data_IF_492258229913
#
_entry.id   IF_492258229913
#
_cell.length_a   1.000
_cell.length_b   1.000
_cell.length_c   1.000
_cell.angle_alpha   90.00
_cell.angle_beta   90.00
_cell.angle_gamma   90.00
#
_symmetry.space_group_name_H-M   'P 1'
#
loop_
_entity.id
_entity.type
_entity.pdbx_description
1 polymer ?
#
# COMPACT_ATOMS: atom_id res chain seq x y z
N UNK A 1 13.74 5.33 -20.75
CA UNK A 1 13.86 4.95 -19.55
C UNK A 1 13.69 3.96 -19.44
N UNK A 2 14.04 2.65 -18.85
CA UNK A 2 13.94 1.09 -18.74
C UNK A 2 12.77 1.17 -17.52
N UNK A 3 11.88 0.12 -18.03
CA UNK A 3 10.21 -0.05 -17.24
C UNK A 3 10.97 -0.60 -15.55
N UNK A 4 12.23 -1.19 -15.82
CA UNK A 4 12.43 -1.09 -14.19
C UNK A 4 13.14 0.09 -12.86
N UNK A 5 13.17 1.41 -14.12
CA UNK A 5 13.41 2.43 -13.33
C UNK A 5 12.26 3.21 -12.85
N UNK A 6 10.83 3.19 -13.97
CA UNK A 6 9.62 3.21 -13.69
C UNK A 6 9.14 3.00 -12.10
N UNK A 7 9.42 1.37 -12.12
CA UNK A 7 8.70 0.66 -10.88
C UNK A 7 9.38 0.90 -9.67
N UNK A 8 10.93 1.02 -9.83
CA UNK A 8 11.50 1.45 -8.93
C UNK A 8 10.89 2.93 -8.47
N UNK A 9 10.80 3.79 -8.97
CA UNK A 9 10.29 5.29 -8.95
C UNK A 9 8.71 5.01 -8.66
N UNK A 10 8.61 4.59 -8.58
CA UNK A 10 6.56 3.87 -7.93
C UNK A 10 6.86 3.58 -6.95
N UNK A 11 7.58 2.13 -6.67
CA UNK A 11 7.76 1.95 -5.33
C UNK A 11 8.04 3.14 -4.40
N UNK A 12 9.18 3.95 -4.95
CA UNK A 12 9.56 5.04 -4.00
C UNK A 12 8.24 6.10 -3.37
N UNK A 13 7.76 5.99 -4.46
CA UNK A 13 6.43 7.12 -4.45
C UNK A 13 5.40 6.63 -3.04
N UNK A 14 5.04 5.15 -3.74
CA UNK A 14 4.20 4.18 -2.49
C UNK A 14 5.01 4.30 -1.58
N UNK A 15 5.95 4.08 -1.05
CA UNK A 15 6.60 4.42 -0.17
C UNK A 15 6.42 5.31 0.88
N UNK A 16 6.63 6.48 0.17
CA UNK A 16 6.67 7.89 0.68
C UNK A 16 5.10 8.36 1.00
N UNK A 17 4.19 7.55 0.29
CA UNK A 17 3.08 7.92 0.72
C UNK A 17 2.24 7.67 1.84
N UNK A 18 2.80 6.08 2.00
CA UNK A 18 2.22 4.79 3.01
C UNK A 18 3.31 5.16 4.43
N UNK A 19 5.03 6.32 4.36
CA UNK A 19 5.10 6.54 5.32
C UNK A 19 4.34 7.79 6.10
N UNK A 20 4.08 8.53 5.07
CA UNK A 20 2.85 9.67 5.05
C UNK A 20 1.72 9.25 5.84
N UNK A 21 0.99 8.35 5.41
CA UNK A 21 -0.27 7.89 6.25
C UNK A 21 -0.07 7.12 7.48
N UNK A 22 1.13 6.62 7.97
CA UNK A 22 1.84 6.00 9.16
C UNK A 22 1.87 7.07 10.00
N UNK A 23 1.99 8.53 9.63
CA UNK A 23 2.54 9.61 10.57
C UNK A 23 1.31 10.36 10.77
N UNK A 24 0.08 10.27 9.40
CA UNK A 24 -1.04 11.33 9.70
C UNK A 24 -2.00 10.87 10.23
N UNK A 25 -2.42 10.25 11.16
CA UNK A 25 -3.24 8.94 11.75
C UNK A 25 -4.13 9.22 12.21
N UNK A 26 -4.77 10.91 12.31
CA UNK A 26 -6.31 11.22 11.96
C UNK A 26 -6.65 11.57 11.04
N UNK A 27 -6.17 11.70 9.66
CA UNK A 27 -6.40 12.08 8.45
C UNK A 27 -7.27 11.19 7.56
N UNK A 28 -7.44 9.93 7.80
CA UNK A 28 -7.91 9.23 7.53
C UNK A 28 -9.43 9.15 7.78
N UNK A 29 -10.31 9.79 8.25
CA UNK A 29 -11.70 10.48 8.12
C UNK A 29 -11.97 11.01 6.96
N UNK A 30 -10.89 11.25 5.98
CA UNK A 30 -11.28 11.82 4.58
C UNK A 30 -11.55 10.58 3.97
N UNK A 31 -12.87 10.01 3.34
CA UNK A 31 -13.84 9.27 2.49
C UNK A 31 -13.05 9.52 0.99
N UNK A 32 -11.61 8.95 1.37
CA UNK A 32 -10.67 9.15 -0.08
C UNK A 32 -10.11 7.71 -0.35
N UNK A 33 -10.04 7.16 -1.38
CA UNK A 33 -9.30 5.66 -1.71
C UNK A 33 -7.72 5.88 -1.78
N UNK A 34 -7.25 7.03 -1.54
CA UNK A 34 -5.69 6.79 -0.97
C UNK A 34 -5.72 6.97 0.47
N UNK A 35 -6.44 6.89 1.33
CA UNK A 35 -6.74 6.51 2.54
C UNK A 35 -6.51 4.98 2.87
N UNK A 36 -7.52 4.38 2.14
CA UNK A 36 -7.64 2.93 2.25
C UNK A 36 -6.21 2.05 1.77
N UNK A 37 -6.31 1.56 3.30
CA UNK A 37 -5.10 0.23 3.41
C UNK A 37 -5.28 -0.62 1.97
N UNK A 38 -6.96 -1.15 1.62
CA UNK A 38 -7.00 -2.13 0.79
C UNK A 38 -7.00 -1.56 -0.54
N UNK A 39 -6.37 -0.30 -1.01
CA UNK A 39 -6.73 0.55 -2.40
C UNK A 39 -4.54 0.40 -2.61
N UNK A 40 -3.76 0.56 -1.15
CA UNK A 40 -2.33 0.31 -1.18
C UNK A 40 -2.29 -0.93 -1.88
N UNK A 41 -2.81 -2.22 -1.13
CA UNK A 41 -2.70 -3.65 -0.89
C UNK A 41 -3.09 -3.99 -2.78
N UNK A 42 -4.14 -3.63 -3.69
CA UNK A 42 -4.34 -3.84 -4.61
C UNK A 42 -3.63 -3.01 -5.44
N UNK A 43 -2.90 -1.84 -5.07
CA UNK A 43 -1.86 -1.26 -6.46
C UNK A 43 -0.55 -2.03 -6.40
N UNK A 44 0.21 -2.36 -5.15
CA UNK A 44 0.73 -3.12 -5.10
C UNK A 44 1.03 -4.50 -5.43
N UNK A 45 -0.04 -5.58 -5.33
CA UNK A 45 -0.29 -6.94 -6.05
C UNK A 45 -0.09 -6.71 -7.95
N UNK A 46 -0.37 -5.24 -8.48
CA UNK A 46 -0.61 -5.30 -9.62
C UNK A 46 0.55 -4.75 -9.87
N UNK A 47 1.56 -4.10 -9.61
CA UNK A 47 3.20 -3.73 -9.82
C UNK A 47 4.07 -5.59 -9.49
N UNK A 48 3.89 -6.04 -8.62
CA UNK A 48 3.92 -7.78 -8.15
C UNK A 48 3.79 -8.19 -9.23
N UNK A 49 2.52 -8.13 -10.03
CA UNK A 49 2.79 -9.03 -11.70
C UNK A 49 3.50 -8.76 -12.37
N UNK A 50 4.23 -7.64 -12.58
CA UNK A 50 4.78 -7.44 -13.67
C UNK A 50 6.23 -6.94 -13.35
N UNK A 51 7.13 -7.47 -11.85
CA UNK A 51 7.91 -7.37 -11.49
C UNK A 51 8.84 -8.92 -12.32
N UNK A 52 9.73 -8.62 -13.33
CA UNK A 52 10.08 -9.76 -13.94
C UNK A 52 11.66 -9.73 -12.81
N UNK A 53 11.40 -11.02 -12.56
CA UNK A 53 12.75 -11.87 -11.51
C UNK A 53 13.68 -11.05 -10.07
N UNK A 54 13.54 -9.77 -10.00
CA UNK A 54 13.98 -8.48 -9.40
C UNK A 54 13.69 -8.69 -8.04
N UNK A 55 14.61 -9.70 -7.15
CA UNK A 55 14.55 -9.92 -5.59
C UNK A 55 14.73 -8.49 -5.01
N UNK A 56 15.63 -7.69 -5.63
CA UNK A 56 15.90 -6.18 -4.79
C UNK A 56 14.20 -5.14 -4.46
N UNK A 57 13.37 -5.53 -5.54
CA UNK A 57 12.05 -4.99 -6.05
C UNK A 57 11.03 -5.71 -5.09
N UNK A 58 11.11 -7.05 -5.10
CA UNK A 58 10.10 -8.03 -4.81
C UNK A 58 10.47 -7.78 -3.18
N UNK A 59 11.61 -7.83 -2.61
CA UNK A 59 11.97 -7.56 -1.27
C UNK A 59 11.66 -6.05 -0.64
N UNK A 60 11.65 -5.04 -1.15
CA UNK A 60 10.76 -3.83 -1.21
C UNK A 60 9.47 -3.73 -1.12
N UNK A 61 8.97 -4.56 -2.27
CA UNK A 61 7.58 -4.70 -1.78
C UNK A 61 6.78 -5.33 -1.28
N UNK A 62 7.52 -6.47 -0.49
CA UNK A 62 7.22 -7.50 0.41
C UNK A 62 7.31 -6.49 1.96
N UNK A 63 8.18 -5.72 2.32
CA UNK A 63 7.96 -4.58 3.41
C UNK A 63 7.07 -3.78 3.13
N UNK A 64 6.51 -2.83 1.90
CA UNK A 64 5.60 -2.68 2.14
C UNK A 64 4.41 -2.78 2.16
N UNK A 65 3.64 -4.71 1.91
CA UNK A 65 2.73 -5.12 2.35
C UNK A 65 2.71 -5.03 3.40
N UNK A 66 4.03 -5.68 4.05
CA UNK A 66 3.60 -5.82 5.54
C UNK A 66 3.40 -4.17 6.17
N UNK A 67 3.91 -3.18 5.79
CA UNK A 67 3.67 -1.81 6.45
C UNK A 67 2.28 -1.80 5.79
N UNK A 68 1.26 -2.12 4.81
CA UNK A 68 -0.06 -1.65 4.59
C UNK A 68 -1.28 -2.54 6.09
N UNK A 69 -0.40 -4.02 5.58
CA UNK A 69 -1.18 -5.10 6.60
C UNK A 69 -1.30 -4.72 7.92
N UNK A 70 -0.23 -3.72 8.19
CA UNK A 70 0.03 -3.24 10.13
C UNK A 70 -1.12 -2.05 9.93
N UNK A 71 -1.61 -1.39 8.83
CA UNK A 71 -2.15 0.00 8.95
C UNK A 71 -3.60 -0.31 9.10
N UNK A 72 -3.71 -1.75 8.50
CA UNK A 72 -5.06 -2.18 8.15
C UNK A 72 -5.53 -3.05 9.81
N UNK A 73 -4.84 -3.66 9.82
CA UNK A 73 -5.13 -4.41 11.43
C UNK A 73 -5.04 -3.38 12.55
N UNK A 74 -4.83 -1.99 12.21
CA UNK A 74 -4.28 -1.01 13.32
C UNK A 74 -5.71 -0.01 12.78
N UNK A 75 -6.60 -0.21 12.10
CA UNK A 75 -7.47 0.46 11.48
C UNK A 75 -8.88 -0.42 11.46
N UNK A 76 -8.91 -1.37 13.23
CA UNK A 76 -10.75 -2.22 13.45
C UNK A 76 -11.92 -1.40 12.44
N UNK A 77 -11.80 0.09 12.12
CA UNK A 77 -13.01 0.32 11.73
C UNK A 77 -13.93 -0.02 10.44
N UNK A 78 -13.30 -0.97 9.88
CA UNK A 78 -14.33 -1.69 8.75
C UNK A 78 -14.64 -3.35 8.80
N UNK A 79 -14.68 -3.86 9.91
CA UNK A 79 -15.11 -4.80 9.55
C UNK A 79 -16.41 -5.46 10.18
N UNK A 80 -16.85 -4.07 11.17
CA UNK A 80 -18.48 -3.95 12.06
C UNK A 80 -19.68 -3.64 10.64
N UNK A 81 -19.40 -2.94 10.08
CA UNK A 81 -20.62 -2.58 8.91
C UNK A 81 -21.04 -3.03 8.08
N UNK A 82 -20.15 -4.67 8.03
CA UNK A 82 -20.59 -6.04 7.39
C UNK A 82 -21.71 -6.83 7.59
N UNK A 83 -21.49 -6.63 9.30
CA UNK A 83 -22.18 -7.55 10.47
C UNK A 83 -23.70 -7.73 10.09
N UNK A 84 -24.56 -6.26 9.23
CA UNK A 84 -25.90 -6.55 9.02
C UNK A 84 -26.19 -6.52 7.89
N UNK A 85 -26.31 -7.63 7.40
CA UNK A 85 -27.26 -7.68 5.96
C UNK A 85 -27.39 -9.09 5.92
#
# INVERSE_FOLDING_TARGET
MSWHCHVARELAHIEAAIGLLEKTRKEFANNTVVCDPAYWRLRLNTIRGRLDEDRTLERRMSELLARVDRLEARNPHRESDDALA
#
